data_IF_595449111879
#
_entry.id   IF_595449111879
#
_cell.length_a   1.000
_cell.length_b   1.000
_cell.length_c   1.000
_cell.angle_alpha   90.00
_cell.angle_beta   90.00
_cell.angle_gamma   90.00
#
_symmetry.space_group_name_H-M   'P 1'
#
loop_
_entity.id
_entity.type
_entity.pdbx_description
1 polymer ?
#
# COMPACT_ATOMS: atom_id res chain seq x y z
N UNK A 1 1.02 -15.68 -14.02
CA UNK A 1 1.02 -15.28 -12.75
C UNK A 1 -1.06 -15.91 -12.86
N UNK A 2 -1.07 -16.32 -12.03
CA UNK A 2 -2.13 -16.88 -11.61
C UNK A 2 -3.16 -15.69 -11.27
N UNK A 3 -4.29 -15.67 -12.43
CA UNK A 3 -4.94 -14.50 -11.55
C UNK A 3 -5.75 -14.84 -10.14
N UNK A 4 -6.00 -14.23 -9.09
CA UNK A 4 -6.58 -14.80 -7.78
C UNK A 4 -8.08 -14.71 -8.34
N UNK A 5 -8.67 -16.03 -7.83
CA UNK A 5 -10.25 -16.15 -8.00
C UNK A 5 -10.52 -14.61 -7.39
N UNK A 6 -11.65 -14.05 -7.89
CA UNK A 6 -12.62 -13.13 -7.12
C UNK A 6 -12.96 -13.16 -5.87
N UNK A 7 -13.31 -14.65 -5.31
CA UNK A 7 -13.58 -14.80 -3.91
C UNK A 7 -12.31 -14.65 -3.10
N UNK A 8 -11.34 -15.38 -3.33
CA UNK A 8 -9.58 -14.87 -3.03
C UNK A 8 -9.37 -13.54 -3.05
N UNK A 9 -9.43 -12.88 -3.85
CA UNK A 9 -8.77 -11.18 -3.93
C UNK A 9 -9.58 -10.58 -2.81
N UNK A 10 -11.07 -10.96 -2.97
CA UNK A 10 -12.16 -10.03 -1.87
C UNK A 10 -11.88 -10.25 -0.05
N UNK A 11 -11.22 -11.56 0.32
CA UNK A 11 -10.64 -12.14 1.42
C UNK A 11 -9.68 -10.94 1.64
N UNK A 12 -9.05 -9.90 1.01
CA UNK A 12 -7.64 -9.08 1.55
C UNK A 12 -8.18 -7.62 1.44
N UNK A 13 -9.67 -7.89 1.59
CA UNK A 13 -10.61 -6.39 2.33
C UNK A 13 -11.39 -6.91 3.61
N UNK A 14 -10.85 -6.43 4.49
CA UNK A 14 -11.94 -6.92 5.74
C UNK A 14 -12.93 -6.11 5.97
N UNK A 15 -12.95 -5.26 5.93
CA UNK A 15 -14.41 -3.93 5.40
C UNK A 15 -15.57 -4.67 4.76
N UNK A 16 -15.24 -5.89 3.83
CA UNK A 16 -16.48 -6.14 3.23
C UNK A 16 -16.74 -7.00 3.91
N UNK A 17 -16.37 -7.96 4.86
CA UNK A 17 -17.10 -9.52 5.70
C UNK A 17 -18.41 -9.01 5.93
N UNK A 18 -18.60 -7.99 6.00
CA UNK A 18 -20.00 -7.66 7.00
C UNK A 18 -21.26 -6.87 6.06
N UNK A 19 -20.41 -6.42 5.56
CA UNK A 19 -21.17 -5.19 4.39
C UNK A 19 -21.28 -5.17 3.14
N UNK A 20 -22.80 -4.80 1.98
CA UNK A 20 -22.41 -4.66 0.89
C UNK A 20 -22.13 -3.03 0.68
N UNK A 21 -20.85 -2.92 0.07
CA UNK A 21 -20.50 -1.58 -0.23
C UNK A 21 -20.22 -1.61 -1.34
N UNK A 22 -21.11 -0.01 -1.60
CA UNK A 22 -20.83 0.29 -3.12
C UNK A 22 -19.94 1.77 -3.35
N UNK A 23 -19.46 2.26 -2.54
CA UNK A 23 -19.05 4.02 -2.68
C UNK A 23 -17.63 3.39 -2.91
N UNK A 24 -17.08 2.69 -3.60
CA UNK A 24 -15.62 2.55 -4.28
C UNK A 24 -15.42 3.67 -4.84
N UNK A 25 -15.98 5.12 -5.91
CA UNK A 25 -15.79 5.85 -6.02
C UNK A 25 -15.34 7.22 -5.02
N UNK A 26 -15.94 6.86 -3.53
CA UNK A 26 -15.15 8.07 -2.38
C UNK A 26 -14.25 7.67 -2.40
N UNK A 27 -14.10 6.04 -1.48
CA UNK A 27 -13.00 5.79 -1.17
C UNK A 27 -13.16 4.25 -0.91
N UNK A 28 -11.82 4.20 -1.22
CA UNK A 28 -11.95 2.22 -1.85
C UNK A 28 -11.38 1.66 -0.04
N UNK A 29 -11.85 0.10 0.28
CA UNK A 29 -11.74 0.05 1.60
C UNK A 29 -10.43 -0.74 1.52
N UNK A 30 -9.50 -0.47 2.36
CA UNK A 30 -8.62 -0.68 2.44
C UNK A 30 -8.01 -2.46 2.51
N UNK A 31 -7.19 -2.79 1.63
CA UNK A 31 -6.62 -3.71 1.49
C UNK A 31 -5.91 -4.41 2.97
N UNK A 32 -5.61 -5.35 3.56
CA UNK A 32 -4.75 -5.30 4.52
C UNK A 32 -3.25 -5.73 4.29
N UNK A 33 -2.86 -6.13 3.22
CA UNK A 33 -1.37 -5.92 2.76
C UNK A 33 -0.83 -4.59 2.82
N UNK A 34 -1.76 -3.61 2.51
CA UNK A 34 -1.68 -2.35 2.85
C UNK A 34 -1.61 -1.18 4.04
N UNK A 35 -2.69 -1.65 4.80
CA UNK A 35 -2.32 -1.46 6.56
C UNK A 35 -1.50 -2.68 6.88
N UNK A 36 -1.09 -3.39 6.92
CA UNK A 36 0.18 -4.02 6.92
C UNK A 36 1.79 -3.36 6.69
N UNK A 37 1.90 -3.34 5.54
CA UNK A 37 2.67 -1.81 5.11
C UNK A 37 2.81 -0.05 5.85
N UNK A 38 1.47 -0.05 6.08
CA UNK A 38 1.57 1.59 7.09
C UNK A 38 2.31 0.96 8.79
N UNK A 39 1.84 0.19 9.33
CA UNK A 39 1.87 -0.22 10.38
C UNK A 39 3.77 -0.55 10.78
N UNK A 40 4.06 -1.42 9.39
CA UNK A 40 5.36 -2.01 9.29
C UNK A 40 6.47 -0.57 9.37
N UNK A 41 5.81 0.77 8.46
CA UNK A 41 7.07 1.71 8.45
C UNK A 41 6.54 2.24 10.02
N UNK A 42 5.48 2.40 10.30
CA UNK A 42 5.58 3.15 11.41
C UNK A 42 6.66 2.21 12.70
N UNK A 43 6.45 1.26 12.73
CA UNK A 43 7.26 0.00 13.46
C UNK A 43 8.98 0.71 13.17
N UNK A 44 9.14 0.47 11.98
CA UNK A 44 10.50 0.83 11.26
C UNK A 44 10.81 2.51 12.16
N UNK A 45 10.17 2.99 11.88
CA UNK A 45 10.15 4.49 11.97
C UNK A 45 10.70 4.98 13.58
N UNK A 46 9.90 3.77 14.18
CA UNK A 46 9.78 4.02 15.89
C UNK A 46 11.54 3.03 16.40
N UNK A 47 11.73 2.03 14.75
CA UNK A 47 13.30 1.26 15.44
C UNK A 47 14.10 2.20 15.04
N UNK A 48 14.39 2.92 14.13
CA UNK A 48 15.25 3.67 13.29
C UNK A 48 15.55 5.46 14.09
N UNK A 49 14.17 5.69 14.85
CA UNK A 49 14.13 7.06 15.34
C UNK A 49 13.15 7.71 14.36
N UNK A 50 12.48 8.57 14.91
CA UNK A 50 11.51 9.14 14.29
C UNK A 50 11.86 10.55 13.10
N UNK A 51 13.03 10.71 13.54
CA UNK A 51 14.38 11.76 12.62
C UNK A 51 15.76 11.48 12.98
N UNK A 52 15.77 10.51 12.11
CA UNK A 52 17.07 10.12 11.34
C UNK A 52 17.93 10.48 9.75
N UNK A 53 18.86 10.30 9.94
CA UNK A 53 19.79 9.59 8.85
C UNK A 53 19.04 8.18 8.14
N UNK A 54 18.70 7.08 8.64
CA UNK A 54 17.95 6.29 8.04
C UNK A 54 17.30 6.40 7.57
N UNK A 55 16.13 6.63 8.51
CA UNK A 55 14.76 6.87 8.24
C UNK A 55 14.73 8.06 7.05
N UNK A 56 15.44 8.52 7.14
CA UNK A 56 15.36 9.95 5.83
C UNK A 56 15.88 9.16 4.45
N UNK A 57 16.65 7.95 4.60
CA UNK A 57 16.88 7.15 2.84
C UNK A 57 16.02 6.02 3.15
N UNK A 58 15.71 5.55 3.63
CA UNK A 58 14.14 4.67 3.42
C UNK A 58 13.09 5.63 2.94
N UNK A 59 12.71 6.76 3.53
CA UNK A 59 11.46 7.34 2.76
C UNK A 59 11.75 7.72 1.74
N UNK A 60 13.07 7.89 1.32
CA UNK A 60 13.19 8.72 -0.01
C UNK A 60 13.08 7.20 -0.76
N UNK A 61 13.70 5.83 -0.61
CA UNK A 61 13.46 4.78 -1.22
C UNK A 61 12.00 4.77 -1.44
N UNK A 62 11.42 4.67 -0.54
CA UNK A 62 10.15 4.22 -0.56
C UNK A 62 9.03 5.16 -1.91
N UNK A 63 9.67 6.62 -1.77
CA UNK A 63 8.80 7.86 -2.34
C UNK A 63 9.02 7.16 -3.97
N UNK A 64 10.53 6.79 -4.06
CA UNK A 64 11.12 6.41 -5.83
C UNK A 64 10.52 5.00 -5.99
N UNK A 65 10.01 4.32 -5.48
CA UNK A 65 9.43 3.30 -5.46
C UNK A 65 8.43 3.20 -5.55
N UNK A 66 7.46 4.02 -4.90
CA UNK A 66 5.81 4.82 -5.22
C UNK A 66 5.95 4.91 -6.57
N UNK A 67 6.37 6.09 -7.08
CA UNK A 67 6.64 6.88 -8.14
C UNK A 67 6.52 5.97 -9.44
N UNK A 68 8.03 5.14 -9.17
CA UNK A 68 7.88 4.26 -10.41
C UNK A 68 7.32 3.02 -10.77
N UNK A 69 6.39 2.46 -9.77
CA UNK A 69 4.75 1.95 -9.30
C UNK A 69 3.64 2.09 -10.43
N UNK A 70 3.86 3.72 -9.53
CA UNK A 70 2.44 4.69 -10.53
C UNK A 70 3.08 4.63 -11.95
N UNK A 71 4.51 4.79 -12.69
CA UNK A 71 4.69 5.24 -13.63
C UNK A 71 4.40 4.11 -14.64
N UNK A 72 4.90 2.78 -13.63
CA UNK A 72 4.86 1.49 -14.79
C UNK A 72 3.02 0.85 -14.93
N UNK A 73 2.12 1.34 -13.76
CA UNK A 73 0.94 1.18 -13.67
C UNK A 73 0.10 1.91 -14.97
N UNK A 74 0.42 3.48 -15.31
CA UNK A 74 0.19 4.42 -16.28
C UNK A 74 1.29 4.11 -17.98
N UNK A 75 2.17 3.13 -17.62
CA UNK A 75 2.65 3.13 -19.19
C UNK A 75 3.66 4.16 -19.36
N UNK A 76 3.89 5.13 -18.59
CA UNK A 76 4.86 6.63 -18.63
C UNK A 76 6.18 6.45 -17.69
N UNK A 77 6.80 7.03 -18.47
CA UNK A 77 8.43 7.67 -17.45
C UNK A 77 8.20 7.85 -15.85
N UNK A 78 8.69 7.52 -15.16
CA UNK A 78 8.92 7.92 -13.84
C UNK A 78 9.66 9.00 -13.31
N UNK A 79 10.43 9.73 -14.88
CA UNK A 79 10.84 11.58 -14.59
C UNK A 79 9.93 12.48 -15.37
#
# INVERSE_FOLDING_TARGET
MTIPSLKTHRQQFPALANKAYFNYGGQGPLPQVSMDAIVQGYNDMQSYGPFSGKVYQWQNQETQLTRHLVANELGISPE
#
